data_IF_926702942092
#
_entry.id   IF_926702942092
#
_cell.length_a   1.000
_cell.length_b   1.000
_cell.length_c   1.000
_cell.angle_alpha   90.00
_cell.angle_beta   90.00
_cell.angle_gamma   90.00
#
_symmetry.space_group_name_H-M   'P 1'
#
loop_
_entity.id
_entity.type
_entity.pdbx_description
1 polymer ?
#
# COMPACT_ATOMS: atom_id res chain seq x y z
N UNK A 1 12.90 -3.99 -2.18
CA UNK A 1 13.81 -4.51 -1.15
C UNK A 1 12.94 -3.90 -0.17
N UNK A 2 12.53 -4.61 0.48
CA UNK A 2 11.75 -4.54 2.15
C UNK A 2 11.87 -3.49 2.66
N UNK A 3 13.24 -3.04 3.14
CA UNK A 3 13.78 -1.91 3.74
C UNK A 3 13.51 -0.72 3.31
N UNK A 4 13.19 -1.30 1.64
CA UNK A 4 13.44 0.56 1.03
C UNK A 4 12.72 1.74 1.58
N UNK A 5 12.85 2.48 1.55
CA UNK A 5 11.42 3.42 1.82
C UNK A 5 10.19 3.57 0.76
N UNK A 6 9.57 3.17 1.55
CA UNK A 6 8.11 3.57 0.61
C UNK A 6 7.27 4.26 0.93
N UNK A 7 6.85 4.45 -0.49
CA UNK A 7 6.03 6.01 -0.59
C UNK A 7 4.57 5.73 0.08
N UNK A 8 3.87 6.91 0.77
CA UNK A 8 2.91 6.70 0.95
C UNK A 8 1.61 7.03 0.15
N UNK A 9 0.70 6.32 0.23
CA UNK A 9 -0.91 6.28 -0.75
C UNK A 9 -1.88 7.98 -0.10
N UNK A 10 -1.33 7.99 0.97
CA UNK A 10 -2.20 9.34 1.59
C UNK A 10 -1.17 10.76 1.65
N UNK A 11 -0.11 10.63 2.14
CA UNK A 11 0.65 12.13 2.02
C UNK A 11 1.64 11.98 1.35
N UNK A 12 2.29 10.96 0.35
CA UNK A 12 2.87 10.73 -0.66
C UNK A 12 4.11 11.04 -0.03
N UNK A 13 5.08 10.85 1.14
CA UNK A 13 5.71 10.77 1.99
C UNK A 13 6.48 9.31 2.08
N UNK A 14 7.91 9.26 1.74
CA UNK A 14 8.83 8.33 1.58
C UNK A 14 9.19 7.70 2.95
N UNK A 15 7.81 7.22 3.92
CA UNK A 15 8.20 7.32 5.00
C UNK A 15 7.34 6.01 5.88
N UNK A 16 6.55 5.04 4.65
CA UNK A 16 6.04 3.54 4.94
C UNK A 16 6.92 2.39 5.05
N UNK A 17 6.58 2.11 6.42
CA UNK A 17 7.38 0.75 7.38
C UNK A 17 6.50 -0.69 7.73
N UNK A 18 7.20 -1.78 8.02
CA UNK A 18 6.16 -2.97 8.07
C UNK A 18 6.42 -2.85 9.44
N UNK A 19 5.18 -3.03 10.31
CA UNK A 19 4.73 -3.33 11.72
C UNK A 19 4.12 -4.73 11.56
N UNK A 20 3.98 -5.85 11.09
CA UNK A 20 3.79 -7.02 10.86
C UNK A 20 3.26 -7.56 9.53
N UNK A 21 3.19 -9.15 9.24
CA UNK A 21 2.87 -9.52 8.69
C UNK A 21 1.85 -9.67 7.65
N UNK A 22 2.24 -8.55 6.58
CA UNK A 22 1.51 -8.14 5.57
C UNK A 22 0.81 -6.19 6.16
N UNK A 23 1.26 -6.05 6.73
CA UNK A 23 0.17 -4.73 7.50
C UNK A 23 1.47 -3.49 7.50
N UNK A 24 1.29 -2.91 6.80
CA UNK A 24 2.42 -1.52 6.52
C UNK A 24 1.97 -0.70 7.20
N UNK A 25 2.80 0.67 8.01
CA UNK A 25 2.47 1.69 8.74
C UNK A 25 3.13 3.28 8.19
N UNK A 26 2.57 4.62 7.90
CA UNK A 26 2.60 5.56 7.66
C UNK A 26 3.12 6.12 8.95
N UNK A 27 4.67 6.47 9.50
CA UNK A 27 5.18 6.94 10.62
C UNK A 27 4.94 8.46 10.67
N UNK A 28 4.06 8.95 9.23
CA UNK A 28 4.07 10.81 9.23
C UNK A 28 2.64 10.57 9.49
N UNK A 29 1.46 10.43 8.76
CA UNK A 29 0.62 10.41 8.82
C UNK A 29 -0.72 9.36 9.52
N UNK A 30 0.41 8.12 10.51
CA UNK A 30 -0.38 7.06 10.77
C UNK A 30 -1.05 6.27 9.83
N UNK A 31 -1.12 6.39 8.76
CA UNK A 31 -1.91 5.70 7.97
C UNK A 31 -1.64 4.00 8.29
N UNK A 32 -2.47 2.67 8.12
CA UNK A 32 -2.09 1.71 8.42
C UNK A 32 -3.14 0.85 7.16
N UNK A 33 -1.92 -0.23 6.44
CA UNK A 33 -2.98 -0.51 5.49
C UNK A 33 -2.33 -2.00 5.46
N UNK A 34 -2.86 -2.84 4.57
CA UNK A 34 -2.91 -4.31 3.88
C UNK A 34 -1.94 -4.02 3.00
N UNK A 35 -0.60 -5.03 2.92
CA UNK A 35 -0.05 -5.20 1.99
C UNK A 35 0.73 -6.49 1.59
N UNK A 36 1.82 -6.55 0.44
CA UNK A 36 2.22 -7.89 0.39
C UNK A 36 3.35 -8.26 1.65
N UNK A 37 3.50 -9.09 2.25
CA UNK A 37 4.35 -9.74 3.17
C UNK A 37 5.85 -9.23 3.13
N UNK A 38 6.76 -9.19 2.03
CA UNK A 38 8.29 -8.44 1.69
C UNK A 38 7.73 -7.08 0.71
N UNK A 39 6.58 -6.53 0.16
CA UNK A 39 6.02 -5.33 -0.49
C UNK A 39 5.16 -4.78 -0.26
N UNK A 40 5.01 -3.40 0.39
CA UNK A 40 3.37 -3.21 0.63
C UNK A 40 2.56 -2.69 -0.51
N UNK A 41 3.59 -2.90 -2.09
CA UNK A 41 1.93 -3.18 -2.96
C UNK A 41 2.91 -3.90 -4.12
N UNK A 42 2.02 -4.87 -3.92
CA UNK A 42 1.83 -6.19 -5.03
C UNK A 42 1.44 -5.78 -6.59
N UNK A 43 2.33 -6.61 -7.69
CA UNK A 43 1.57 -6.28 -9.00
C UNK A 43 -0.05 -6.73 -8.73
N UNK A 44 -0.24 -8.17 -8.08
CA UNK A 44 -1.83 -8.29 -7.79
C UNK A 44 -2.89 -7.52 -7.49
N UNK A 45 -2.37 -6.71 -5.92
CA UNK A 45 -3.05 -5.99 -5.12
C UNK A 45 -3.25 -4.78 -6.36
N UNK A 46 -2.15 -4.23 -7.16
CA UNK A 46 -2.79 -2.81 -7.77
C UNK A 46 -3.56 -3.35 -9.09
N UNK A 47 -3.08 -4.46 -9.44
CA UNK A 47 -4.45 -4.75 -10.87
C UNK A 47 -5.60 -4.66 -10.19
N UNK A 48 -5.79 -5.39 -8.96
CA UNK A 48 -7.27 -5.97 -8.59
C UNK A 48 -7.85 -4.34 -8.31
N UNK A 49 -7.00 -3.63 -7.90
CA UNK A 49 -7.47 -1.91 -7.14
C UNK A 49 -8.38 -1.36 -8.27
N UNK A 50 -7.25 -1.39 -9.58
CA UNK A 50 -7.72 -1.08 -10.72
C UNK A 50 -9.25 -1.49 -11.18
N UNK A 51 -9.34 -2.83 -11.60
CA UNK A 51 -10.22 -3.14 -11.96
C UNK A 51 -11.59 -3.21 -10.64
N UNK A 52 -11.56 -2.72 -9.44
CA UNK A 52 -12.55 -2.56 -8.66
C UNK A 52 -12.61 -1.09 -8.76
N UNK A 53 -11.93 -0.51 -8.74
CA UNK A 53 -12.36 0.84 -9.72
C UNK A 53 -13.10 0.86 -11.19
N UNK A 54 -12.42 0.13 -11.76
CA UNK A 54 -13.33 0.57 -13.18
C UNK A 54 -14.77 -0.32 -13.12
N UNK A 55 -14.98 -1.33 -12.13
CA UNK A 55 -16.22 -2.14 -11.90
C UNK A 55 -17.20 -0.99 -10.89
N UNK A 56 -16.97 0.05 -10.17
CA UNK A 56 -17.08 0.88 -9.60
C UNK A 56 -18.01 1.87 -10.32
N UNK A 57 -17.05 2.26 -11.17
CA UNK A 57 -17.30 3.84 -12.22
C UNK A 57 -17.88 3.37 -13.27
N UNK A 58 -18.52 2.07 -13.40
CA UNK A 58 -19.10 1.31 -14.77
C UNK A 58 -20.42 1.22 -14.26
N UNK A 59 -20.65 1.22 -12.95
CA UNK A 59 -22.23 1.58 -12.59
C UNK A 59 -22.77 2.96 -12.04
#
# INVERSE_FOLDING_TARGET
>A
RMRAPHVCTKCARPTVGRIGTGIWKCSKCGHTFAGGTYIPYTSVGQTLLRTMKNVAEAK
#
